data_IF_315037630270
#
_entry.id   IF_315037630270
#
_cell.length_a   1.000
_cell.length_b   1.000
_cell.length_c   1.000
_cell.angle_alpha   90.00
_cell.angle_beta   90.00
_cell.angle_gamma   90.00
#
_symmetry.space_group_name_H-M   'P 1'
#
loop_
_entity.id
_entity.type
_entity.pdbx_description
1 polymer ?
#
# COMPACT_ATOMS: atom_id res chain seq x y z
N UNK A 1 -25.22 -13.46 -19.49
CA UNK A 1 -23.86 -13.77 -18.71
C UNK A 1 -24.63 -14.17 -16.98
N UNK A 2 -23.73 -15.69 -16.58
CA UNK A 2 -23.66 -15.63 -15.57
C UNK A 2 -23.00 -15.51 -14.47
N UNK A 3 -23.43 -15.51 -13.25
CA UNK A 3 -22.77 -15.07 -12.29
C UNK A 3 -21.03 -15.54 -12.05
N UNK A 4 -21.06 -16.56 -12.55
CA UNK A 4 -20.00 -17.09 -12.74
C UNK A 4 -18.57 -15.99 -13.53
N UNK A 5 -19.49 -16.10 -14.79
CA UNK A 5 -19.12 -15.52 -16.12
C UNK A 5 -18.76 -13.76 -15.63
N UNK A 6 -19.65 -13.28 -14.91
CA UNK A 6 -19.83 -12.20 -14.21
C UNK A 6 -17.98 -11.94 -13.35
N UNK A 7 -18.04 -13.28 -12.29
CA UNK A 7 -17.07 -12.83 -11.71
C UNK A 7 -15.39 -12.91 -12.29
N UNK A 8 -15.43 -14.21 -13.03
CA UNK A 8 -14.12 -14.15 -13.76
C UNK A 8 -13.93 -12.86 -14.81
N UNK A 9 -15.08 -12.14 -15.27
CA UNK A 9 -15.09 -10.33 -15.96
C UNK A 9 -14.64 -9.75 -15.27
N UNK A 10 -14.97 -9.85 -13.74
CA UNK A 10 -14.36 -8.88 -12.64
C UNK A 10 -12.83 -8.83 -12.12
N UNK A 11 -12.90 -10.03 -12.54
CA UNK A 11 -11.31 -10.52 -11.87
C UNK A 11 -10.14 -10.20 -13.11
N UNK A 12 -10.46 -10.32 -14.28
CA UNK A 12 -9.94 -10.41 -15.45
C UNK A 12 -9.68 -8.38 -15.45
N UNK A 13 -10.45 -8.19 -15.27
CA UNK A 13 -10.70 -6.30 -15.12
C UNK A 13 -9.74 -5.46 -14.01
N UNK A 14 -10.24 -6.27 -12.44
CA UNK A 14 -9.44 -5.65 -11.46
C UNK A 14 -7.83 -6.10 -12.18
N UNK A 15 -7.68 -7.44 -12.30
CA UNK A 15 -5.97 -7.51 -12.93
C UNK A 15 -5.03 -6.67 -13.67
N UNK A 16 -6.05 -6.41 -14.68
CA UNK A 16 -5.55 -5.36 -15.44
C UNK A 16 -5.49 -3.98 -15.11
N UNK A 17 -6.58 -3.51 -13.73
CA UNK A 17 -6.05 -2.08 -13.45
C UNK A 17 -4.52 -2.41 -12.25
N UNK A 18 -4.68 -3.32 -11.37
CA UNK A 18 -3.76 -3.87 -10.98
C UNK A 18 -2.28 -3.26 -11.40
N UNK A 19 -1.84 -4.31 -12.72
CA UNK A 19 -1.17 -4.57 -13.79
C UNK A 19 -0.74 -2.68 -14.45
N UNK A 20 -1.72 -2.11 -14.86
CA UNK A 20 -1.57 -0.58 -14.74
C UNK A 20 -0.98 0.28 -13.69
N UNK A 21 -1.48 -0.18 -12.31
CA UNK A 21 -0.54 0.78 -11.58
C UNK A 21 0.55 0.03 -11.02
N UNK A 22 0.74 -1.11 -10.97
CA UNK A 22 1.98 -1.89 -10.66
C UNK A 22 3.10 -1.22 -11.45
N UNK A 23 2.89 -0.81 -13.07
CA UNK A 23 3.51 -0.40 -14.11
C UNK A 23 3.84 1.41 -13.61
N UNK A 24 3.09 1.99 -13.17
CA UNK A 24 2.53 3.23 -12.78
C UNK A 24 3.52 3.82 -11.39
N UNK A 25 3.96 2.68 -10.86
CA UNK A 25 4.32 3.03 -9.23
C UNK A 25 5.76 2.57 -9.40
N UNK A 26 6.05 1.70 -10.44
CA UNK A 26 7.88 1.10 -10.43
C UNK A 26 8.17 2.53 -11.69
N UNK A 27 7.19 3.29 -12.12
CA UNK A 27 8.13 4.31 -12.93
C UNK A 27 8.04 5.45 -11.84
N UNK A 28 7.24 5.81 -11.27
CA UNK A 28 7.44 7.23 -10.68
C UNK A 28 7.99 6.77 -9.45
N UNK A 29 8.19 5.77 -8.90
CA UNK A 29 8.97 5.43 -7.65
C UNK A 29 10.51 5.31 -7.66
N UNK A 30 10.83 6.49 -6.75
CA UNK A 30 12.53 6.39 -6.78
C UNK A 30 12.96 4.85 -5.89
N UNK A 31 12.11 4.61 -4.66
CA UNK A 31 12.60 3.65 -4.05
C UNK A 31 12.18 1.90 -4.29
N UNK A 32 11.33 1.95 -5.90
CA UNK A 32 11.21 0.66 -6.60
C UNK A 32 10.17 -0.04 -6.07
N UNK A 33 9.11 0.75 -5.24
CA UNK A 33 8.20 0.37 -4.87
C UNK A 33 6.98 -0.80 -5.67
N UNK A 34 6.35 -1.88 -4.96
CA UNK A 34 5.25 -2.65 -5.27
C UNK A 34 4.07 -1.61 -4.98
N UNK A 35 2.85 -2.35 -5.73
CA UNK A 35 1.57 -1.81 -5.56
C UNK A 35 1.15 -2.20 -3.95
N UNK A 36 1.43 -3.11 -2.87
CA UNK A 36 1.12 -3.40 -2.09
C UNK A 36 1.55 -3.12 -1.08
N UNK A 37 2.91 -2.55 -1.51
CA UNK A 37 3.73 -1.50 -0.58
C UNK A 37 3.03 0.12 -0.54
N UNK A 38 2.63 0.38 -1.68
CA UNK A 38 1.88 1.51 -1.99
C UNK A 38 0.80 1.60 -1.18
N UNK A 39 -0.09 0.46 -0.92
CA UNK A 39 -1.52 -0.01 -0.23
C UNK A 39 -1.14 0.66 1.28
N UNK A 40 0.21 -0.15 1.51
CA UNK A 40 0.93 -0.30 3.32
C UNK A 40 0.83 1.62 3.05
N UNK A 41 1.78 1.99 2.72
CA UNK A 41 1.62 3.66 2.77
C UNK A 41 0.44 4.16 2.82
N UNK A 42 -0.70 4.02 2.31
CA UNK A 42 -1.74 4.85 2.38
C UNK A 42 -2.59 4.23 3.26
N UNK A 43 -3.02 3.18 3.73
CA UNK A 43 -3.59 2.93 4.93
C UNK A 43 -2.74 3.37 6.42
N UNK A 44 -1.89 4.03 6.12
CA UNK A 44 -1.22 4.40 7.30
C UNK A 44 -1.32 5.99 7.17
N UNK A 45 -1.57 6.30 6.26
CA UNK A 45 -1.63 7.91 5.99
C UNK A 45 -2.71 7.93 6.58
N UNK A 46 -3.85 7.87 6.73
CA UNK A 46 -5.19 7.33 6.32
C UNK A 46 -5.61 7.24 8.51
N UNK A 47 -4.81 6.51 8.63
CA UNK A 47 -4.50 6.04 10.36
C UNK A 47 -4.73 7.14 10.81
N UNK A 48 -4.95 7.26 12.34
CA UNK A 48 -4.92 7.98 13.24
C UNK A 48 -3.44 8.21 13.80
N UNK A 49 -3.16 9.36 13.90
CA UNK A 49 -1.35 9.54 14.15
C UNK A 49 -0.84 9.06 12.92
N UNK A 50 -1.02 8.65 11.94
CA UNK A 50 -0.33 7.94 10.91
C UNK A 50 0.54 6.82 10.97
N UNK A 51 -0.14 5.49 12.08
CA UNK A 51 0.12 4.70 12.31
C UNK A 51 -0.61 3.81 12.57
N UNK A 52 -0.34 2.31 12.54
CA UNK A 52 -1.06 1.39 12.54
C UNK A 52 -0.22 -0.07 13.55
N UNK A 53 -0.78 -0.78 13.91
CA UNK A 53 -0.02 -2.10 14.52
C UNK A 53 -0.40 -3.18 12.98
N UNK A 54 0.90 -4.03 13.23
CA UNK A 54 1.71 -4.47 12.08
C UNK A 54 0.61 -5.51 11.86
N UNK A 55 -0.60 -5.93 12.91
CA UNK A 55 -1.49 -6.86 12.62
C UNK A 55 -2.62 -6.19 11.86
N UNK A 56 -3.00 -5.19 12.56
CA UNK A 56 -3.68 -4.45 11.21
C UNK A 56 -3.37 -4.14 10.03
N UNK A 57 -2.76 -3.97 9.67
CA UNK A 57 -1.94 -3.41 8.71
C UNK A 57 -1.96 -5.12 7.40
N UNK A 58 -1.69 -6.61 8.38
CA UNK A 58 -1.80 -7.62 7.59
C UNK A 58 -3.31 -8.10 7.63
N UNK A 59 -4.22 -7.52 8.08
CA UNK A 59 -5.44 -7.43 7.78
C UNK A 59 -5.88 -7.17 7.05
N UNK A 60 -5.67 -5.46 6.79
CA UNK A 60 -6.10 -4.90 5.35
C UNK A 60 -5.33 -5.43 4.25
N UNK A 61 -4.27 -5.75 4.28
CA UNK A 61 -3.42 -6.10 3.23
C UNK A 61 -4.16 -7.24 2.72
N UNK A 62 -4.43 -7.86 3.19
CA UNK A 62 -5.26 -9.86 2.90
C UNK A 62 -3.84 -10.11 3.03
N UNK A 63 -2.62 -10.02 3.59
CA UNK A 63 -1.36 -10.76 3.88
C UNK A 63 -0.83 -11.37 5.09
N UNK A 64 -0.31 -12.23 5.05
CA UNK A 64 0.36 -12.99 6.47
C UNK A 64 1.28 -12.08 7.42
N UNK A 65 1.51 -12.60 8.40
CA UNK A 65 2.31 -11.94 9.19
C UNK A 65 3.68 -11.47 9.07
N UNK A 66 3.91 -12.34 8.66
CA UNK A 66 5.70 -12.76 7.82
C UNK A 66 5.76 -11.29 6.60
N UNK A 67 4.87 -11.78 5.59
CA UNK A 67 4.86 -11.38 4.40
C UNK A 67 5.10 -9.91 4.72
N UNK A 68 4.32 -9.18 5.99
CA UNK A 68 3.89 -7.76 6.01
C UNK A 68 5.21 -7.17 7.12
N UNK A 69 5.79 -8.17 7.71
CA UNK A 69 7.33 -7.82 8.30
C UNK A 69 7.94 -7.39 7.45
N UNK A 70 8.59 -8.26 6.50
CA UNK A 70 9.34 -8.04 5.40
C UNK A 70 9.21 -6.89 4.56
N UNK A 71 8.05 -6.28 4.76
CA UNK A 71 8.05 -5.39 3.69
C UNK A 71 8.62 -3.94 4.83
N UNK A 72 7.89 -4.06 6.14
CA UNK A 72 8.09 -3.19 6.84
C UNK A 72 9.79 -3.00 7.22
N UNK A 73 10.12 -4.18 6.99
CA UNK A 73 11.44 -4.13 7.12
C UNK A 73 12.43 -3.16 6.10
N UNK A 74 12.15 -3.87 4.79
CA UNK A 74 12.42 -2.87 3.67
C UNK A 74 12.04 -1.44 3.69
N UNK A 75 10.95 -1.04 3.97
CA UNK A 75 10.40 0.16 4.70
C UNK A 75 10.65 1.20 4.99
N UNK A 76 11.58 0.39 6.27
CA UNK A 76 12.09 1.06 7.56
C UNK A 76 13.76 1.58 7.41
N UNK A 77 14.21 1.14 6.58
CA UNK A 77 15.92 0.38 6.32
C UNK A 77 16.38 1.76 5.87
N UNK A 78 17.16 2.44 6.38
CA UNK A 78 17.66 3.19 6.13
C UNK A 78 18.01 4.02 5.11
N UNK A 79 18.10 3.71 3.68
CA UNK A 79 18.10 3.77 2.65
C UNK A 79 16.73 4.12 1.77
N UNK A 80 15.53 3.79 2.66
CA UNK A 80 14.61 3.87 1.76
C UNK A 80 13.93 4.75 3.15
N UNK A 81 13.63 4.57 4.50
CA UNK A 81 13.18 5.41 5.28
C UNK A 81 11.94 6.21 5.42
N UNK A 82 10.66 5.27 5.04
CA UNK A 82 9.78 5.82 4.89
C UNK A 82 8.92 5.17 5.88
N UNK A 83 9.02 4.36 6.64
CA UNK A 83 8.81 4.17 7.63
C UNK A 83 9.29 4.06 9.22
N UNK A 84 8.63 3.83 10.11
CA UNK A 84 9.31 3.99 11.32
C UNK A 84 8.69 2.86 12.50
N UNK A 85 9.50 2.56 13.36
CA UNK A 85 8.66 1.76 14.54
C UNK A 85 8.56 2.14 15.63
N UNK A 86 7.25 2.31 16.38
CA UNK A 86 7.35 2.88 18.03
C UNK A 86 6.69 1.84 18.60
N UNK A 87 7.28 1.63 19.69
CA UNK A 87 6.75 0.87 20.89
C UNK A 87 5.91 1.95 21.80
N UNK A 88 4.66 1.40 22.21
CA UNK A 88 3.95 2.05 23.06
C UNK A 88 4.49 1.93 24.25
N UNK A 89 4.85 3.32 25.19
CA UNK A 89 5.45 3.06 26.50
C UNK A 89 4.59 2.55 27.26
N UNK A 90 3.45 1.91 27.02
CA UNK A 90 2.48 1.70 28.29
C UNK A 90 2.37 -0.19 27.46
N UNK A 91 2.56 -0.48 26.84
CA UNK A 91 2.58 -2.11 26.07
C UNK A 91 3.53 -2.16 25.21
N UNK A 92 4.98 -2.79 25.82
CA UNK A 92 5.88 -3.33 24.90
C UNK A 92 5.74 -4.51 23.93
N UNK A 93 4.46 -5.06 24.43
CA UNK A 93 4.21 -5.97 22.62
C UNK A 93 3.51 -5.33 21.87
N UNK A 94 3.10 -4.25 22.02
CA UNK A 94 2.85 -3.80 20.65
C UNK A 94 3.58 -2.64 19.99
N UNK A 95 4.30 -2.96 18.86
CA UNK A 95 4.80 -2.40 17.94
C UNK A 95 4.08 -1.53 16.91
N UNK A 96 3.78 -0.10 16.84
CA UNK A 96 2.77 0.70 16.00
C UNK A 96 4.14 1.13 15.17
N UNK A 97 3.45 0.52 13.59
CA UNK A 97 4.15 1.55 12.50
C UNK A 97 4.33 2.70 12.03
N UNK A 98 4.61 3.32 11.62
CA UNK A 98 4.53 4.98 11.25
C UNK A 98 5.14 5.23 10.18
N UNK A 99 3.84 6.32 9.61
CA UNK A 99 4.41 6.52 7.92
C UNK A 99 5.61 7.92 8.68
N UNK A 100 6.76 7.89 8.03
CA UNK A 100 7.80 9.16 8.45
C UNK A 100 7.43 10.18 7.25
N UNK A 101 8.33 11.58 7.67
CA UNK A 101 8.01 12.61 6.76
C UNK A 101 8.04 12.57 5.26
N UNK A 102 9.05 11.26 5.29
CA UNK A 102 9.69 10.78 3.88
C UNK A 102 8.61 10.30 3.05
N UNK A 103 8.26 9.53 4.20
CA UNK A 103 6.41 8.06 3.87
C UNK A 103 5.60 9.40 3.02
N UNK A 104 5.40 10.18 3.83
CA UNK A 104 4.00 10.80 3.02
C UNK A 104 4.50 11.83 1.97
N UNK A 105 5.41 12.55 1.72
CA UNK A 105 6.19 12.73 0.29
C UNK A 105 6.45 11.62 -0.85
N UNK A 106 6.89 10.36 -0.37
CA UNK A 106 6.95 9.71 -1.31
C UNK A 106 4.95 8.95 -1.82
N UNK A 107 4.52 8.70 -0.94
CA UNK A 107 3.38 8.58 -1.02
C UNK A 107 2.37 9.43 -1.50
N UNK A 108 2.42 11.10 -1.43
CA UNK A 108 1.61 12.17 -2.46
C UNK A 108 2.15 12.46 -3.70
N UNK A 109 3.71 11.80 -4.16
CA UNK A 109 3.82 11.89 -4.87
C UNK A 109 3.10 10.55 -6.10
N UNK A 110 3.42 9.71 -5.50
CA UNK A 110 2.69 8.27 -5.92
C UNK A 110 0.82 8.29 -6.35
N UNK A 111 0.28 8.90 -5.16
CA UNK A 111 -0.96 8.89 -5.29
C UNK A 111 -1.51 10.01 -6.66
N UNK A 112 -0.63 10.90 -6.85
CA UNK A 112 -1.29 11.69 -8.20
C UNK A 112 -1.12 10.91 -9.46
N UNK A 113 -0.23 10.15 -9.57
CA UNK A 113 0.26 9.37 -10.71
C UNK A 113 -1.14 7.89 -10.33
N UNK A 114 -1.30 7.76 -9.51
CA UNK A 114 -2.25 6.74 -9.78
C UNK A 114 -3.47 6.83 -9.09
N UNK A 115 -3.91 8.42 -9.36
CA UNK A 115 -5.10 8.93 -9.50
C UNK A 115 -5.19 9.37 -11.36
N UNK A 116 -4.13 9.46 -11.53
CA UNK A 116 -4.35 9.40 -13.03
C UNK A 116 -4.51 8.88 -13.89
N UNK A 117 -3.62 7.67 -13.36
CA UNK A 117 -4.10 6.07 -13.83
C UNK A 117 -5.70 5.37 -13.96
N UNK A 118 -6.06 5.66 -12.92
CA UNK A 118 -7.28 5.06 -12.23
C UNK A 118 -8.61 5.92 -13.43
N UNK A 119 -8.26 7.47 -13.39
CA UNK A 119 -8.97 8.25 -14.03
C UNK A 119 -9.11 7.27 -15.91
N UNK A 120 -8.34 7.34 -16.38
CA UNK A 120 -7.83 6.73 -17.51
C UNK A 120 -8.66 5.60 -17.65
N UNK A 121 -8.30 4.87 -16.66
CA UNK A 121 -9.52 3.44 -16.45
C UNK A 121 -10.68 3.65 -16.22
N UNK A 122 -11.09 4.52 -16.00
CA UNK A 122 -12.54 4.89 -15.77
C UNK A 122 -13.54 4.01 -16.81
N UNK A 123 -13.61 3.77 -17.55
CA UNK A 123 -14.24 2.37 -18.50
C UNK A 123 -14.29 1.39 -17.71
N UNK A 124 -13.19 1.36 -16.89
CA UNK A 124 -13.30 0.02 -16.62
C UNK A 124 -14.77 -0.19 -15.35
N UNK A 125 -15.24 1.17 -14.58
CA UNK A 125 -15.85 1.66 -13.64
C UNK A 125 -17.09 1.22 -13.98
N UNK A 126 -17.57 1.45 -15.72
CA UNK A 126 -18.73 2.44 -15.96
C UNK A 126 -19.77 0.98 -16.72
#
# INVERSE_FOLDING_TARGET
MTYLEKWFDFNRRQKEIESLLEETIAQQSEQSLTLKEFYLLYYLDLAQEKSLRQIDLADKLHLSPSAVSRMVARLEAKNCGLLSRRCCDQDRRSSFICLTSDGQKALALLQNAVEESLETGLDFWV
#
